data_IF_401792821043
#
_entry.id   IF_401792821043
#
_cell.length_a   1.000
_cell.length_b   1.000
_cell.length_c   1.000
_cell.angle_alpha   90.00
_cell.angle_beta   90.00
_cell.angle_gamma   90.00
#
_symmetry.space_group_name_H-M   'P 1'
#
loop_
_entity.id
_entity.type
_entity.pdbx_description
1 polymer ?
#
# COMPACT_ATOMS: atom_id res chain seq x y z
N UNK A 1 8.90 -24.80 -12.50
CA UNK A 1 9.10 -23.46 -13.13
C UNK A 1 9.10 -22.34 -12.21
N UNK A 2 10.40 -22.21 -12.28
CA UNK A 2 10.19 -20.74 -10.68
C UNK A 2 9.42 -19.60 -11.66
N UNK A 3 8.35 -18.90 -10.49
CA UNK A 3 8.19 -17.42 -10.92
C UNK A 3 8.61 -16.34 -10.80
N UNK A 4 8.99 -15.98 -11.88
CA UNK A 4 9.95 -14.61 -11.88
C UNK A 4 9.08 -13.97 -11.15
N UNK A 5 9.96 -13.31 -10.09
CA UNK A 5 9.54 -11.98 -9.10
C UNK A 5 9.40 -10.86 -9.83
N UNK A 6 7.98 -10.17 -10.21
CA UNK A 6 8.02 -8.98 -10.70
C UNK A 6 7.94 -8.10 -9.50
N UNK A 7 9.31 -7.63 -9.75
CA UNK A 7 9.29 -6.50 -8.92
C UNK A 7 8.78 -4.99 -9.01
N UNK A 8 7.85 -5.12 -8.70
CA UNK A 8 6.89 -3.54 -8.97
C UNK A 8 7.60 -2.46 -8.64
N UNK A 9 8.58 -2.34 -9.44
CA UNK A 9 9.73 -0.52 -9.21
C UNK A 9 9.02 0.21 -10.14
N UNK A 10 8.20 0.54 -10.23
CA UNK A 10 7.78 1.89 -11.15
C UNK A 10 6.91 3.08 -10.11
N UNK A 11 8.15 3.59 -9.65
CA UNK A 11 8.17 5.11 -9.31
C UNK A 11 8.33 5.23 -10.60
N UNK A 12 6.97 6.63 -11.19
CA UNK A 12 6.92 7.30 -12.55
C UNK A 12 7.94 8.01 -12.64
N UNK A 13 8.85 7.68 -13.67
CA UNK A 13 9.60 8.62 -13.96
C UNK A 13 9.25 9.80 -13.94
N UNK A 14 11.05 10.87 -13.56
CA UNK A 14 10.82 12.20 -12.67
C UNK A 14 10.02 13.12 -14.13
N UNK A 15 9.58 13.82 -13.62
CA UNK A 15 8.77 14.77 -14.74
C UNK A 15 9.98 16.25 -14.62
N UNK A 16 11.41 15.99 -14.70
CA UNK A 16 11.99 17.26 -14.81
C UNK A 16 11.34 18.35 -16.03
N UNK A 17 10.24 17.86 -17.13
CA UNK A 17 10.05 18.77 -17.87
C UNK A 17 8.88 20.35 -16.82
N UNK A 18 8.30 19.41 -15.99
CA UNK A 18 7.86 20.17 -15.45
C UNK A 18 8.45 21.63 -14.35
N UNK A 19 9.67 21.29 -14.43
CA UNK A 19 10.45 22.23 -13.97
C UNK A 19 10.99 23.48 -14.60
N UNK A 20 10.87 24.47 -14.08
CA UNK A 20 11.19 25.58 -14.66
C UNK A 20 12.76 25.48 -14.73
N UNK A 21 13.53 26.39 -16.06
CA UNK A 21 14.37 26.22 -16.11
C UNK A 21 15.68 26.31 -15.38
N UNK A 22 15.35 27.62 -14.39
CA UNK A 22 15.87 28.17 -13.31
C UNK A 22 15.92 27.02 -11.93
N UNK A 23 14.76 26.30 -12.10
CA UNK A 23 14.71 25.46 -10.85
C UNK A 23 15.34 24.56 -11.29
N UNK A 24 15.30 23.67 -12.36
CA UNK A 24 16.15 22.46 -12.73
C UNK A 24 17.63 22.93 -12.80
N UNK A 25 18.37 24.19 -12.94
CA UNK A 25 19.38 24.57 -12.83
C UNK A 25 19.90 24.17 -11.29
N UNK A 26 19.03 25.01 -10.48
CA UNK A 26 19.17 24.77 -8.91
C UNK A 26 19.54 23.81 -8.42
N UNK A 27 18.52 22.86 -8.99
CA UNK A 27 18.27 21.17 -8.32
C UNK A 27 19.82 20.58 -8.93
N UNK A 28 20.48 21.05 -10.35
CA UNK A 28 21.68 20.01 -10.62
C UNK A 28 23.04 21.11 -9.67
N UNK A 29 22.47 22.57 -9.32
CA UNK A 29 23.70 22.50 -8.25
C UNK A 29 23.68 22.22 -7.23
N UNK A 30 22.41 21.99 -6.44
CA UNK A 30 22.24 21.77 -5.85
C UNK A 30 22.92 19.96 -5.57
N UNK A 31 22.56 18.86 -6.25
CA UNK A 31 23.29 17.81 -6.76
C UNK A 31 24.65 17.79 -6.71
N UNK A 32 25.38 18.98 -7.62
CA UNK A 32 26.77 19.31 -7.44
C UNK A 32 27.74 19.27 -6.05
N UNK A 33 26.77 20.13 -4.66
CA UNK A 33 27.86 19.88 -3.90
C UNK A 33 28.55 18.75 -3.14
N UNK A 34 27.32 17.78 -3.09
CA UNK A 34 27.73 16.57 -2.96
C UNK A 34 29.00 15.59 -4.32
N UNK A 35 29.18 16.32 -5.09
CA UNK A 35 30.10 15.35 -6.07
C UNK A 35 31.65 15.86 -6.10
N UNK A 36 32.08 16.84 -5.12
CA UNK A 36 33.21 17.20 -5.39
C UNK A 36 33.19 17.80 -3.94
N UNK A 37 34.46 18.33 -3.93
CA UNK A 37 34.51 19.18 -2.45
C UNK A 37 35.00 20.58 -2.85
N UNK A 38 34.01 21.23 -3.34
CA UNK A 38 34.16 22.74 -3.89
C UNK A 38 34.24 23.82 -2.63
N UNK A 39 35.37 24.76 -3.02
CA UNK A 39 36.05 25.29 -2.40
C UNK A 39 34.93 26.84 -2.80
N UNK A 40 34.65 26.69 -3.77
CA UNK A 40 32.97 27.58 -4.00
C UNK A 40 32.22 27.30 -5.70
N UNK A 41 31.07 27.42 -5.04
CA UNK A 41 30.08 27.34 -6.37
C UNK A 41 29.67 28.35 -6.59
N UNK A 42 29.78 28.83 -8.06
CA UNK A 42 28.69 30.07 -8.91
C UNK A 42 27.90 29.93 -9.50
N UNK A 43 26.57 30.42 -9.38
CA UNK A 43 25.39 30.24 -10.07
C UNK A 43 25.72 31.78 -11.06
N UNK A 44 25.76 31.25 -12.43
CA UNK A 44 26.24 32.08 -13.21
C UNK A 44 25.03 32.46 -14.29
N UNK A 45 24.34 31.71 -14.21
CA UNK A 45 23.49 31.63 -15.24
C UNK A 45 21.96 32.73 -14.12
N UNK A 46 22.17 32.41 -13.14
CA UNK A 46 20.97 33.73 -12.72
C UNK A 46 20.97 35.60 -12.87
N UNK A 47 22.75 36.08 -13.28
CA UNK A 47 23.06 37.27 -13.73
C UNK A 47 22.56 38.07 -14.77
N UNK A 48 22.02 36.90 -15.80
CA UNK A 48 21.51 37.43 -17.21
C UNK A 48 22.84 37.35 -18.05
N UNK A 49 23.96 37.62 -18.26
CA UNK A 49 24.95 37.34 -19.24
C UNK A 49 25.32 35.89 -19.84
N UNK A 50 24.71 35.88 -20.94
CA UNK A 50 24.33 34.24 -21.74
C UNK A 50 25.93 33.47 -22.53
N UNK A 51 26.91 33.98 -21.70
CA UNK A 51 28.26 33.32 -21.81
C UNK A 51 28.37 31.71 -21.80
N UNK A 52 27.18 31.07 -21.83
CA UNK A 52 26.85 29.65 -22.50
C UNK A 52 26.93 28.87 -21.07
N UNK A 53 26.68 29.11 -19.76
CA UNK A 53 27.27 28.39 -18.13
C UNK A 53 26.49 28.85 -17.60
N UNK A 54 25.82 27.89 -16.97
CA UNK A 54 24.71 27.50 -15.79
C UNK A 54 25.67 28.00 -14.08
N UNK A 55 26.66 27.21 -14.05
CA UNK A 55 27.44 27.48 -12.92
C UNK A 55 28.66 27.43 -13.23
N UNK A 56 30.28 27.44 -12.40
CA UNK A 56 31.13 27.63 -11.90
C UNK A 56 31.71 27.12 -11.06
N UNK A 57 32.46 26.15 -10.94
CA UNK A 57 33.31 25.04 -10.06
C UNK A 57 34.84 25.44 -9.73
N UNK A 58 35.33 25.86 -8.16
CA UNK A 58 36.35 25.64 -8.01
C UNK A 58 36.75 24.55 -6.82
N UNK A 59 37.71 23.63 -7.48
CA UNK A 59 37.67 22.66 -6.54
C UNK A 59 38.76 22.74 -5.74
N UNK A 60 38.70 22.18 -4.45
CA UNK A 60 39.77 22.39 -3.38
C UNK A 60 40.47 21.39 -3.65
N UNK A 61 42.20 21.36 -3.73
CA UNK A 61 42.27 19.78 -4.13
C UNK A 61 43.84 20.35 -2.78
N UNK A 62 43.65 19.37 -1.76
CA UNK A 62 45.00 19.42 -0.58
C UNK A 62 45.84 18.56 -1.17
N UNK A 63 46.96 19.49 -1.42
CA UNK A 63 48.18 18.55 -1.95
C UNK A 63 49.05 18.26 -0.64
N UNK A 64 48.79 17.22 -0.55
CA UNK A 64 49.44 16.56 1.20
C UNK A 64 51.06 16.46 0.51
N UNK A 65 51.85 17.31 1.04
CA UNK A 65 52.96 17.31 1.05
C UNK A 65 53.67 16.50 2.01
N UNK A 66 54.16 15.28 0.79
CA UNK A 66 54.97 14.16 2.12
C UNK A 66 56.11 15.00 3.06
N UNK A 67 55.99 14.98 4.14
CA UNK A 67 56.82 15.63 5.09
C UNK A 67 57.78 14.44 5.35
N UNK A 68 58.86 15.39 4.27
CA UNK A 68 60.34 14.88 4.47
C UNK A 68 61.33 16.07 4.46
N UNK A 69 61.10 17.07 4.43
CA UNK A 69 61.61 18.16 4.76
C UNK A 69 61.62 19.16 5.85
N UNK A 70 62.16 19.22 6.76
CA UNK A 70 62.00 19.77 8.40
C UNK A 70 62.68 20.82 7.97
N UNK A 71 62.26 21.94 7.16
CA UNK A 71 63.08 23.09 6.82
C UNK A 71 61.91 24.66 6.87
N UNK A 72 61.78 25.16 7.75
CA UNK A 72 61.58 26.49 8.09
C UNK A 72 60.04 26.91 8.03
N UNK A 73 59.68 27.41 9.06
CA UNK A 73 58.26 28.41 9.59
C UNK A 73 57.63 28.83 8.11
N UNK A 74 56.16 28.34 8.06
CA UNK A 74 55.16 29.56 7.68
C UNK A 74 54.89 29.36 5.90
N UNK A 75 54.78 28.29 5.22
CA UNK A 75 54.16 28.26 4.10
C UNK A 75 52.63 27.62 4.58
N UNK A 76 51.45 27.81 4.09
CA UNK A 76 50.28 27.61 3.64
C UNK A 76 50.48 26.85 2.42
N UNK A 77 49.58 25.48 2.26
CA UNK A 77 50.47 24.95 1.28
C UNK A 77 50.04 25.84 -0.17
N UNK A 78 50.44 25.39 -0.89
CA UNK A 78 50.22 25.69 -2.69
C UNK A 78 48.89 25.18 -3.07
N UNK A 79 47.56 25.86 -2.43
CA UNK A 79 46.20 25.05 -3.32
C UNK A 79 46.21 25.46 -4.58
N UNK A 80 46.18 24.40 -5.79
CA UNK A 80 45.97 25.17 -6.92
C UNK A 80 44.25 24.92 -7.18
N UNK A 81 42.94 25.22 -7.50
CA UNK A 81 41.80 25.14 -7.51
C UNK A 81 41.72 24.12 -8.63
N UNK A 82 41.27 22.98 -9.43
CA UNK A 82 40.30 23.13 -10.04
C UNK A 82 39.45 23.38 -10.56
N UNK A 83 39.24 24.25 -11.72
CA UNK A 83 38.05 24.88 -12.45
C UNK A 83 37.35 24.04 -13.10
N UNK A 84 36.04 23.86 -12.87
CA UNK A 84 35.06 23.09 -13.50
C UNK A 84 34.03 24.38 -13.88
N UNK A 85 33.47 23.29 -15.23
CA UNK A 85 32.35 23.99 -15.94
C UNK A 85 30.89 23.38 -16.29
N UNK A 86 30.27 23.67 -15.57
CA UNK A 86 28.64 23.70 -15.80
C UNK A 86 27.77 23.47 -16.38
N UNK A 87 27.23 23.63 -17.12
CA UNK A 87 26.17 23.85 -18.33
C UNK A 87 24.76 22.57 -18.12
N UNK A 88 23.86 23.43 -17.95
CA UNK A 88 22.55 22.76 -17.65
C UNK A 88 21.63 22.99 -19.28
N UNK A 89 21.22 22.47 -19.60
CA UNK A 89 20.09 21.95 -20.97
C UNK A 89 18.66 21.63 -20.85
N UNK A 90 18.01 21.83 -20.20
CA UNK A 90 16.40 21.61 -20.28
C UNK A 90 16.20 21.17 -21.65
N UNK A 91 16.29 20.32 -22.11
CA UNK A 91 16.09 19.72 -23.58
C UNK A 91 15.87 18.34 -23.85
N UNK A 92 14.53 17.98 -24.05
CA UNK A 92 13.86 16.48 -23.98
C UNK A 92 15.03 15.70 -25.11
N UNK A 93 16.07 15.96 -25.84
CA UNK A 93 16.56 14.95 -26.77
C UNK A 93 18.42 15.99 -27.23
N UNK A 94 19.55 15.51 -26.38
CA UNK A 94 20.47 16.40 -27.54
C UNK A 94 21.44 15.38 -27.99
N UNK A 95 21.65 15.49 -29.12
CA UNK A 95 22.29 14.76 -30.43
C UNK A 95 24.07 15.29 -30.09
N UNK A 96 24.56 13.74 -30.87
CA UNK A 96 26.19 14.68 -30.45
C UNK A 96 26.57 15.78 -31.32
N UNK A 97 26.33 16.51 -32.52
CA UNK A 97 26.24 17.78 -32.76
C UNK A 97 25.85 18.92 -32.05
N UNK A 98 24.85 18.57 -31.63
CA UNK A 98 24.48 19.69 -30.67
C UNK A 98 25.16 20.19 -29.29
N UNK A 99 25.31 19.08 -28.84
CA UNK A 99 26.30 18.73 -27.96
C UNK A 99 27.83 19.26 -28.29
N UNK A 100 28.20 19.13 -28.83
CA UNK A 100 29.75 20.10 -29.47
C UNK A 100 29.25 21.17 -30.07
N UNK A 101 28.73 21.69 -30.53
CA UNK A 101 28.22 23.23 -30.17
C UNK A 101 28.22 23.76 -29.32
N UNK A 102 27.30 23.11 -28.66
CA UNK A 102 27.52 23.94 -26.70
C UNK A 102 29.26 24.27 -26.24
N UNK A 103 29.66 23.19 -26.74
CA UNK A 103 31.02 23.39 -26.43
C UNK A 103 31.75 24.08 -26.86
N UNK A 104 31.58 24.81 -28.35
CA UNK A 104 32.49 25.04 -29.43
C UNK A 104 32.34 26.65 -28.83
N UNK A 105 31.10 26.75 -28.30
CA UNK A 105 30.68 28.32 -27.84
C UNK A 105 31.27 28.56 -26.26
N UNK A 106 32.09 27.79 -26.05
CA UNK A 106 33.15 27.93 -24.98
C UNK A 106 34.63 28.93 -25.22
N UNK A 107 34.44 30.13 -24.39
CA UNK A 107 35.73 30.82 -25.18
C UNK A 107 37.23 30.34 -24.56
N UNK A 108 38.00 30.45 -25.63
CA UNK A 108 39.11 30.29 -25.72
C UNK A 108 40.19 30.89 -24.49
N UNK A 109 39.86 31.80 -23.61
CA UNK A 109 40.38 31.72 -22.37
C UNK A 109 39.98 31.08 -21.19
N UNK A 110 38.30 30.88 -21.35
CA UNK A 110 38.17 30.06 -20.19
C UNK A 110 38.49 28.31 -20.44
N UNK A 111 38.28 28.10 -21.74
CA UNK A 111 39.09 26.27 -21.78
C UNK A 111 40.30 26.17 -21.39
N UNK A 112 41.04 27.33 -21.79
CA UNK A 112 42.44 27.46 -21.68
C UNK A 112 43.06 26.28 -19.96
N UNK A 113 42.19 27.10 -18.67
CA UNK A 113 41.91 26.74 -17.49
C UNK A 113 41.30 26.21 -17.00
N UNK A 114 41.06 24.94 -17.74
CA UNK A 114 40.01 24.45 -17.47
C UNK A 114 40.14 23.05 -17.21
N UNK A 115 39.99 22.46 -15.61
CA UNK A 115 39.88 21.30 -15.82
C UNK A 115 39.21 20.18 -16.18
N UNK A 116 37.67 20.48 -15.63
CA UNK A 116 37.04 19.91 -16.06
C UNK A 116 35.30 20.52 -16.36
N UNK A 117 34.80 19.57 -17.54
CA UNK A 117 33.20 19.77 -17.66
C UNK A 117 32.06 18.77 -17.14
N UNK A 118 30.81 19.58 -17.16
CA UNK A 118 29.66 18.70 -16.24
C UNK A 118 28.01 19.26 -17.73
N UNK A 119 28.05 18.73 -18.07
CA UNK A 119 26.41 19.10 -18.48
C UNK A 119 25.61 18.18 -18.43
N UNK A 120 24.41 18.68 -17.83
CA UNK A 120 23.39 17.89 -17.32
C UNK A 120 22.48 18.39 -18.21
N UNK A 121 21.23 17.67 -18.06
CA UNK A 121 20.16 17.49 -19.12
C UNK A 121 18.94 16.67 -18.70
N UNK A 122 18.07 16.91 -18.95
CA UNK A 122 16.70 15.91 -18.72
C UNK A 122 16.39 14.78 -19.65
N UNK A 123 17.92 14.68 -20.43
CA UNK A 123 17.34 13.62 -22.10
C UNK A 123 18.78 12.66 -21.63
N UNK A 124 17.96 11.32 -21.95
CA UNK A 124 18.86 10.73 -22.99
C UNK A 124 20.39 10.66 -23.33
N UNK A 125 21.31 10.49 -23.23
CA UNK A 125 22.65 10.60 -24.00
C UNK A 125 23.19 9.55 -24.74
N UNK A 126 22.84 9.15 -26.34
CA UNK A 126 22.99 8.52 -26.83
C UNK A 126 24.95 7.76 -26.65
N UNK A 127 25.06 6.65 -26.65
CA UNK A 127 26.32 6.36 -26.98
C UNK A 127 27.47 6.90 -28.10
N UNK A 128 27.04 7.39 -28.82
CA UNK A 128 27.55 7.84 -29.96
C UNK A 128 28.16 9.52 -29.74
N UNK A 129 26.86 10.42 -28.81
CA UNK A 129 27.07 11.67 -27.79
C UNK A 129 28.09 11.66 -27.03
N UNK A 130 28.15 9.97 -26.53
CA UNK A 130 28.96 9.89 -25.06
C UNK A 130 30.37 9.98 -25.85
N UNK A 131 30.62 9.25 -27.15
CA UNK A 131 31.88 9.09 -27.35
C UNK A 131 32.18 10.30 -28.44
N UNK A 132 31.89 11.40 -28.44
CA UNK A 132 32.19 12.44 -29.64
C UNK A 132 32.47 13.29 -28.12
N UNK A 133 31.26 13.35 -26.96
CA UNK A 133 31.85 14.60 -26.24
C UNK A 133 33.23 14.29 -25.62
N UNK A 134 33.26 13.04 -25.09
CA UNK A 134 34.63 12.27 -24.88
C UNK A 134 36.16 12.63 -25.45
N UNK A 135 35.78 12.98 -26.93
CA UNK A 135 36.68 12.96 -27.95
C UNK A 135 36.88 14.47 -28.34
N UNK A 136 36.02 15.41 -27.83
CA UNK A 136 36.45 16.37 -27.95
C UNK A 136 36.69 16.73 -26.71
N UNK A 137 36.43 16.57 -25.87
CA UNK A 137 37.63 17.07 -24.06
C UNK A 137 38.85 16.89 -24.39
N UNK A 138 39.11 15.33 -24.83
CA UNK A 138 40.48 14.68 -24.73
C UNK A 138 41.38 15.88 -26.07
N UNK A 139 40.54 16.59 -26.95
CA UNK A 139 41.56 17.43 -27.85
C UNK A 139 41.53 18.75 -27.42
N UNK A 140 41.30 18.98 -26.20
CA UNK A 140 40.97 20.35 -25.51
C UNK A 140 41.66 20.06 -24.53
N UNK A 141 42.79 19.09 -24.17
CA UNK A 141 43.26 18.91 -22.96
C UNK A 141 42.84 19.01 -21.56
N UNK A 142 40.91 18.78 -21.97
CA UNK A 142 40.37 18.90 -20.65
C UNK A 142 40.48 17.43 -19.83
N UNK A 143 40.67 17.77 -18.40
CA UNK A 143 41.03 16.12 -17.50
C UNK A 143 40.21 15.44 -17.30
N UNK A 144 38.58 16.04 -16.78
CA UNK A 144 37.49 15.30 -16.76
C UNK A 144 36.06 15.58 -17.39
N UNK A 145 35.60 15.09 -17.71
CA UNK A 145 34.16 14.81 -18.84
C UNK A 145 32.49 13.90 -18.05
N UNK A 146 31.94 15.06 -17.77
CA UNK A 146 30.61 14.27 -17.60
C UNK A 146 29.44 14.61 -18.25
N UNK A 147 28.48 13.55 -18.94
CA UNK A 147 27.23 14.32 -19.09
C UNK A 147 26.19 13.03 -17.99
N UNK A 148 25.46 14.22 -17.00
CA UNK A 148 24.41 13.89 -16.41
C UNK A 148 22.74 13.37 -17.28
N UNK A 149 23.36 12.63 -17.82
CA UNK A 149 21.49 12.61 -18.37
C UNK A 149 20.65 11.96 -17.04
N UNK A 150 19.27 12.00 -17.89
CA UNK A 150 18.24 12.05 -17.30
C UNK A 150 18.32 10.65 -15.93
N UNK A 151 18.95 9.79 -16.62
CA UNK A 151 19.00 8.35 -15.74
C UNK A 151 20.14 8.58 -14.76
N UNK A 152 21.01 9.81 -15.15
CA UNK A 152 22.32 9.82 -14.05
C UNK A 152 21.44 10.96 -12.80
N UNK A 153 20.73 11.75 -12.78
CA UNK A 153 20.29 12.57 -12.15
C UNK A 153 19.28 12.17 -11.41
N UNK A 154 17.64 10.72 -12.11
CA UNK A 154 17.36 10.13 -11.08
C UNK A 154 17.91 9.31 -10.26
N UNK A 155 18.95 8.67 -10.26
CA UNK A 155 19.93 7.69 -9.70
C UNK A 155 20.03 8.80 -8.47
N UNK A 156 20.78 9.61 -9.04
CA UNK A 156 21.26 10.48 -8.05
C UNK A 156 19.68 11.12 -7.20
N UNK A 157 18.98 11.84 -7.27
CA UNK A 157 17.55 12.41 -6.44
C UNK A 157 17.30 10.95 -5.78
N UNK A 158 17.08 9.74 -5.87
CA UNK A 158 17.02 8.72 -5.49
C UNK A 158 17.11 8.29 -4.40
N UNK A 159 18.63 8.71 -4.12
CA UNK A 159 19.65 8.84 -2.64
C UNK A 159 19.10 8.91 -1.61
N UNK A 160 18.90 8.01 -0.50
CA UNK A 160 18.75 8.64 1.12
C UNK A 160 18.87 10.36 1.05
N UNK A 161 20.12 10.74 1.13
CA UNK A 161 20.54 11.72 1.39
C UNK A 161 20.47 12.78 0.23
N UNK A 162 19.60 12.37 -0.95
CA UNK A 162 18.84 13.72 -1.27
C UNK A 162 17.58 13.99 -1.49
N UNK A 163 16.84 13.11 -0.78
CA UNK A 163 15.24 13.19 -0.13
C UNK A 163 14.77 14.60 0.34
N UNK A 164 15.44 15.33 0.45
CA UNK A 164 15.31 16.99 0.59
C UNK A 164 14.88 17.79 -0.61
N UNK A 165 16.24 16.75 -1.73
CA UNK A 165 15.52 17.96 -3.04
C UNK A 165 14.92 17.14 -3.74
N UNK A 166 14.21 15.34 -3.58
CA UNK A 166 13.10 15.08 -4.20
C UNK A 166 11.88 15.69 -3.49
N UNK A 167 11.81 15.51 -2.23
CA UNK A 167 10.59 16.45 -2.37
C UNK A 167 10.54 18.01 -2.58
N UNK A 168 11.40 18.87 -2.47
CA UNK A 168 11.20 20.66 -2.54
C UNK A 168 11.27 20.62 -3.89
N UNK A 169 11.52 19.67 -5.01
CA UNK A 169 11.15 19.68 -6.48
C UNK A 169 10.06 18.65 -7.05
N UNK A 170 9.93 17.42 -6.31
CA UNK A 170 9.05 16.74 -7.26
C UNK A 170 7.43 16.20 -6.05
N UNK A 171 8.03 17.13 -4.60
CA UNK A 171 6.88 16.75 -4.05
C UNK A 171 6.76 15.06 -3.43
N UNK A 172 8.06 14.26 -3.65
CA UNK A 172 8.31 13.26 -3.16
C UNK A 172 9.43 13.16 -1.79
N UNK A 173 8.57 12.24 -1.00
CA UNK A 173 9.74 11.77 -0.45
C UNK A 173 9.76 10.15 -0.06
N UNK A 174 10.66 9.23 -0.02
CA UNK A 174 11.00 8.57 0.58
C UNK A 174 11.23 7.83 1.97
N UNK A 175 11.20 8.87 2.77
CA UNK A 175 11.33 9.44 4.23
C UNK A 175 9.70 9.02 4.98
N UNK A 176 9.27 9.99 3.85
CA UNK A 176 7.58 9.90 4.55
C UNK A 176 7.08 8.96 4.13
N UNK A 177 7.25 8.20 3.04
CA UNK A 177 6.72 6.72 2.60
C UNK A 177 6.80 5.73 3.81
N UNK A 178 7.88 5.98 3.92
CA UNK A 178 8.53 4.67 4.77
C UNK A 178 7.58 5.08 6.71
N UNK A 179 7.92 6.50 6.87
CA UNK A 179 7.06 6.45 8.15
C UNK A 179 5.45 6.59 8.03
N UNK A 180 4.61 6.97 6.70
CA UNK A 180 3.44 6.27 6.78
C UNK A 180 3.30 4.55 6.98
N UNK A 181 3.92 3.97 6.11
CA UNK A 181 3.70 2.34 6.49
C UNK A 181 3.91 1.82 7.53
N UNK A 182 4.74 2.33 8.54
CA UNK A 182 5.51 2.01 9.58
C UNK A 182 4.25 2.47 10.58
N UNK A 183 3.33 3.50 10.54
CA UNK A 183 2.18 3.97 11.58
C UNK A 183 1.13 2.85 10.97
N UNK A 184 0.81 2.58 9.96
CA UNK A 184 -0.10 1.46 9.47
C UNK A 184 0.19 0.56 9.94
N UNK A 185 0.97 -0.33 9.71
CA UNK A 185 1.84 -1.44 10.27
C UNK A 185 1.59 -1.73 11.59
N UNK A 186 1.98 -0.34 12.17
CA UNK A 186 1.60 -0.19 13.80
C UNK A 186 -0.04 -0.08 14.27
N UNK A 187 -1.03 0.47 13.25
CA UNK A 187 -2.41 0.51 13.60
C UNK A 187 -2.90 -0.70 13.70
N UNK A 188 -2.70 -1.34 12.70
CA UNK A 188 -2.91 -2.62 12.35
C UNK A 188 -2.66 -3.73 13.64
N UNK A 189 -1.96 -3.92 13.83
CA UNK A 189 -0.99 -4.74 14.94
C UNK A 189 -1.83 -4.30 16.24
N UNK A 190 -2.19 -3.08 16.31
CA UNK A 190 -2.57 -2.39 17.86
C UNK A 190 -3.99 -2.67 18.00
N UNK A 191 -4.73 -2.86 16.64
CA UNK A 191 -6.07 -3.37 16.54
C UNK A 191 -6.25 -4.89 16.59
N UNK A 192 -5.46 -5.49 15.87
CA UNK A 192 -5.19 -7.07 16.16
C UNK A 192 -5.10 -7.50 17.52
N UNK A 193 -4.38 -7.07 18.29
CA UNK A 193 -4.09 -7.12 19.85
C UNK A 193 -5.58 -7.03 20.47
N UNK A 194 -5.76 -5.60 20.82
CA UNK A 194 -6.55 -5.24 20.95
C UNK A 194 -8.40 -6.48 20.77
N UNK A 195 -8.66 -6.51 19.89
CA UNK A 195 -9.54 -7.26 18.92
C UNK A 195 -9.17 -9.03 19.83
N UNK A 196 -8.15 -9.22 19.81
CA UNK A 196 -7.56 -10.97 20.35
C UNK A 196 -8.22 -11.17 21.88
N UNK A 197 -8.21 -9.82 22.95
CA UNK A 197 -7.54 -9.01 24.14
C UNK A 197 -9.83 -9.49 24.14
N UNK A 198 -9.97 -8.69 23.25
CA UNK A 198 -11.60 -8.98 23.49
C UNK A 198 -12.21 -10.09 23.53
N UNK A 199 -12.15 -10.55 22.27
CA UNK A 199 -13.14 -11.93 21.89
C UNK A 199 -12.34 -12.96 22.88
N UNK A 200 -11.21 -13.15 23.61
CA UNK A 200 -10.59 -14.30 24.23
C UNK A 200 -11.50 -14.09 25.59
N UNK A 201 -11.72 -12.82 25.72
CA UNK A 201 -12.72 -12.23 27.10
C UNK A 201 -14.21 -12.42 27.25
N UNK A 202 -14.62 -12.33 25.97
CA UNK A 202 -16.51 -12.36 25.85
C UNK A 202 -16.59 -13.44 25.37
N UNK A 203 -15.53 -14.81 24.96
CA UNK A 203 -16.18 -15.77 24.26
C UNK A 203 -16.45 -15.92 22.98
N UNK A 204 -15.37 -14.42 22.61
CA UNK A 204 -16.55 -14.48 21.16
C UNK A 204 -17.74 -13.66 21.12
N UNK A 205 -18.45 -13.12 21.99
CA UNK A 205 -19.10 -12.19 21.51
C UNK A 205 -18.56 -10.73 21.20
N UNK A 206 -19.49 -10.16 20.29
CA UNK A 206 -18.91 -8.59 19.94
C UNK A 206 -20.07 -8.16 19.52
N UNK A 207 -20.02 -6.44 19.42
CA UNK A 207 -20.73 -5.84 19.06
C UNK A 207 -20.09 -4.66 17.73
N UNK A 208 -20.29 -5.25 16.70
CA UNK A 208 -19.98 -3.71 15.34
C UNK A 208 -20.74 -3.02 15.32
N UNK A 209 -20.26 -1.75 15.48
CA UNK A 209 -21.11 -0.37 15.30
C UNK A 209 -20.39 0.19 14.00
N UNK A 210 -21.37 0.66 13.28
CA UNK A 210 -20.44 1.86 12.73
C UNK A 210 -20.46 3.27 12.89
N UNK A 211 -19.32 3.41 12.34
CA UNK A 211 -18.61 4.68 13.36
C UNK A 211 -19.69 6.01 12.88
N UNK A 212 -20.25 6.10 11.83
CA UNK A 212 -20.86 7.62 11.36
C UNK A 212 -22.80 6.81 12.26
N UNK A 213 -22.67 6.21 12.60
CA UNK A 213 -24.05 5.47 13.98
C UNK A 213 -23.92 6.60 15.21
N UNK A 214 -24.83 7.39 15.48
CA UNK A 214 -25.29 8.13 16.32
C UNK A 214 -26.23 7.88 17.46
N UNK A 215 -26.74 6.94 16.73
CA UNK A 215 -28.27 6.46 17.78
C UNK A 215 -28.14 5.52 18.51
N UNK A 216 -27.13 4.57 18.63
CA UNK A 216 -26.88 3.40 19.15
C UNK A 216 -27.06 4.05 21.31
N UNK A 217 -27.62 3.44 21.95
CA UNK A 217 -28.18 2.20 21.53
C UNK A 217 -30.14 2.12 21.19
N UNK A 218 -30.14 3.32 20.86
CA UNK A 218 -31.75 3.36 20.39
C UNK A 218 -32.40 3.62 19.12
N UNK A 219 -33.44 3.43 18.59
CA UNK A 219 -33.83 3.57 17.50
C UNK A 219 -34.06 4.65 17.30
N UNK A 220 -34.01 5.13 15.85
CA UNK A 220 -34.39 6.57 14.81
C UNK A 220 -35.73 6.81 15.48
N UNK A 221 -36.69 7.58 16.23
CA UNK A 221 -38.29 7.88 16.15
C UNK A 221 -38.66 7.28 14.81
N UNK A 222 -38.28 7.76 13.92
CA UNK A 222 -39.18 7.64 12.63
C UNK A 222 -38.61 6.42 11.77
N UNK A 223 -38.09 5.27 12.53
CA UNK A 223 -37.47 4.01 11.73
C UNK A 223 -38.41 3.44 11.39
N UNK A 224 -39.03 3.32 10.06
CA UNK A 224 -40.45 2.19 9.58
C UNK A 224 -39.98 0.91 9.65
N UNK A 225 -39.93 0.34 10.65
CA UNK A 225 -39.17 -1.28 10.12
C UNK A 225 -38.35 -1.67 10.99
N UNK A 226 -37.77 -3.39 10.74
CA UNK A 226 -36.67 -4.07 11.63
C UNK A 226 -35.33 -3.41 11.34
N UNK A 227 -35.55 -2.65 10.43
CA UNK A 227 -34.27 -2.17 9.49
C UNK A 227 -33.37 -0.98 9.69
N UNK A 228 -33.05 -0.23 10.68
CA UNK A 228 -32.10 1.18 10.96
C UNK A 228 -31.14 0.72 11.58
N UNK A 229 -30.70 -0.24 12.86
CA UNK A 229 -29.73 -0.33 13.18
C UNK A 229 -28.29 -0.58 12.91
N UNK A 230 -27.77 0.37 13.16
CA UNK A 230 -26.17 0.57 12.11
C UNK A 230 -24.86 -0.64 13.25
N UNK A 231 -25.59 -1.24 13.94
CA UNK A 231 -25.24 -2.27 15.08
C UNK A 231 -25.44 -3.79 14.92
N UNK A 232 -24.60 -4.31 14.58
CA UNK A 232 -24.86 -5.76 14.85
C UNK A 232 -24.30 -6.49 15.88
N UNK A 233 -24.82 -7.54 16.70
CA UNK A 233 -24.25 -8.68 17.46
C UNK A 233 -24.00 -9.49 16.88
N UNK A 234 -22.86 -10.32 16.65
CA UNK A 234 -22.18 -11.58 16.69
C UNK A 234 -22.03 -12.46 17.43
N UNK A 235 -21.53 -13.68 17.57
CA UNK A 235 -20.78 -14.49 18.34
C UNK A 235 -19.50 -15.23 17.76
N UNK A 236 -18.89 -16.36 17.86
CA UNK A 236 -17.86 -16.91 17.89
C UNK A 236 -16.78 -15.77 16.37
N UNK A 237 -16.63 -15.21 17.22
CA UNK A 237 -15.93 -13.96 16.41
C UNK A 237 -14.30 -14.35 16.65
N UNK A 238 -13.79 -14.19 15.39
CA UNK A 238 -11.87 -14.85 16.03
C UNK A 238 -11.27 -13.89 14.67
N UNK A 239 -9.86 -14.23 14.85
CA UNK A 239 -8.94 -13.36 14.26
C UNK A 239 -8.48 -14.35 13.18
N UNK A 240 -8.16 -14.29 11.89
CA UNK A 240 -7.85 -14.60 10.56
C UNK A 240 -6.88 -13.72 10.02
N UNK A 241 -5.95 -14.69 8.99
CA UNK A 241 -5.05 -13.45 8.41
C UNK A 241 -5.34 -12.45 7.46
N UNK A 242 -7.21 -12.71 6.81
CA UNK A 242 -7.88 -11.87 6.34
C UNK A 242 -8.12 -10.71 7.17
N UNK A 243 -8.78 -10.85 8.96
CA UNK A 243 -8.97 -9.89 9.21
C UNK A 243 -9.77 -10.18 10.86
N UNK A 244 -11.08 -9.70 10.94
CA UNK A 244 -11.85 -10.33 11.93
C UNK A 244 -12.76 -10.99 11.30
N UNK A 245 -13.16 -12.27 11.19
CA UNK A 245 -14.01 -13.13 10.73
C UNK A 245 -15.29 -13.51 12.07
N UNK A 246 -16.36 -13.50 11.89
CA UNK A 246 -17.78 -13.95 12.56
C UNK A 246 -18.47 -14.94 11.60
N UNK A 247 -19.42 -15.18 12.36
CA UNK A 247 -20.44 -16.38 11.61
C UNK A 247 -21.94 -15.31 11.62
N UNK A 248 -21.93 -14.67 10.48
CA UNK A 248 -23.30 -13.90 10.25
C UNK A 248 -24.91 -14.75 9.94
N UNK A 249 -24.83 -16.06 9.29
CA UNK A 249 -26.07 -16.98 9.60
C UNK A 249 -25.72 -18.56 9.29
N UNK A 250 -26.91 -18.75 9.98
CA UNK A 250 -26.41 -20.35 10.34
C UNK A 250 -27.63 -21.29 9.48
N UNK A 251 -27.47 -21.98 8.87
CA UNK A 251 -29.31 -22.69 8.70
C UNK A 251 -28.69 -24.67 8.38
N UNK A 252 -29.38 -25.04 8.73
CA UNK A 252 -29.40 -26.61 8.86
C UNK A 252 -29.18 -27.09 7.43
N UNK A 253 -28.33 -27.77 7.36
CA UNK A 253 -28.17 -29.04 6.28
C UNK A 253 -27.90 -29.81 5.91
N UNK A 254 -28.05 -30.73 5.08
CA UNK A 254 -27.84 -31.43 4.77
C UNK A 254 -26.11 -32.45 3.94
N UNK A 255 -25.50 -32.90 3.83
CA UNK A 255 -24.62 -33.14 2.89
C UNK A 255 -24.49 -34.83 2.80
N UNK A 256 -24.91 -35.14 1.20
CA UNK A 256 -24.87 -36.71 1.03
C UNK A 256 -23.91 -37.70 1.55
N UNK A 257 -23.93 -39.13 1.26
CA UNK A 257 -22.80 -39.66 1.49
C UNK A 257 -22.02 -39.62 0.37
N UNK A 258 -22.05 -39.02 -0.85
CA UNK A 258 -21.04 -38.61 -1.85
C UNK A 258 -20.24 -37.51 -1.74
N UNK A 259 -20.88 -37.09 -0.41
CA UNK A 259 -19.38 -35.90 -0.10
C UNK A 259 -19.91 -34.81 -0.88
N UNK A 260 -20.47 -34.33 -1.97
CA UNK A 260 -20.16 -33.22 -3.08
C UNK A 260 -21.64 -33.32 -3.13
N UNK A 261 -22.68 -33.57 -2.90
CA UNK A 261 -24.07 -33.16 -3.37
C UNK A 261 -24.59 -32.43 -1.23
N UNK A 262 -25.24 -31.36 -1.76
CA UNK A 262 -25.81 -30.91 -0.36
C UNK A 262 -27.09 -30.49 -0.58
N UNK A 263 -28.11 -29.76 0.63
CA UNK A 263 -29.06 -28.85 0.88
C UNK A 263 -29.20 -28.57 2.09
N UNK A 264 -29.97 -27.53 2.23
CA UNK A 264 -30.29 -26.84 3.37
C UNK A 264 -31.34 -26.06 3.31
N UNK A 265 -31.92 -26.42 4.43
CA UNK A 265 -33.09 -25.29 4.93
C UNK A 265 -33.09 -23.71 5.54
N UNK A 266 -32.74 -22.75 4.15
CA UNK A 266 -32.83 -21.90 4.49
C UNK A 266 -33.45 -20.66 4.70
N UNK A 267 -34.82 -21.09 4.88
CA UNK A 267 -35.98 -20.27 5.22
C UNK A 267 -35.78 -19.59 6.82
N UNK A 268 -35.06 -19.85 7.63
CA UNK A 268 -34.90 -19.71 8.71
C UNK A 268 -33.13 -19.89 9.20
N UNK A 269 -33.12 -18.51 10.18
CA UNK A 269 -31.55 -18.30 10.50
C UNK A 269 -31.29 -19.29 11.93
N UNK A 270 -30.21 -20.30 11.99
CA UNK A 270 -30.43 -20.55 13.27
C UNK A 270 -29.32 -19.37 14.47
N UNK A 271 -28.59 -18.50 13.37
CA UNK A 271 -27.72 -17.68 13.99
C UNK A 271 -27.71 -16.48 14.99
N UNK A 272 -29.33 -16.63 15.37
CA UNK A 272 -29.87 -15.65 15.76
C UNK A 272 -29.61 -15.48 17.62
N UNK A 273 -29.37 -14.56 18.15
CA UNK A 273 -29.15 -14.46 19.59
C UNK A 273 -30.30 -14.79 20.50
N UNK A 274 -29.93 -14.77 21.90
CA UNK A 274 -31.10 -15.02 22.71
C UNK A 274 -31.31 -13.31 23.14
N UNK A 275 -32.48 -12.72 23.90
CA UNK A 275 -32.76 -11.67 24.15
C UNK A 275 -31.21 -11.32 25.13
N UNK A 276 -30.92 -12.05 25.95
CA UNK A 276 -29.98 -11.40 27.02
C UNK A 276 -28.97 -11.15 25.92
N UNK A 277 -28.03 -11.44 25.05
CA UNK A 277 -26.88 -11.04 24.02
C UNK A 277 -27.25 -10.40 23.09
N UNK A 278 -28.59 -10.32 22.35
CA UNK A 278 -29.00 -9.03 21.49
C UNK A 278 -30.42 -9.17 22.04
N UNK A 279 -30.36 -7.23 22.79
CA UNK A 279 -31.57 -6.86 23.34
C UNK A 279 -32.10 -6.54 21.94
N UNK A 280 -31.58 -6.10 20.95
CA UNK A 280 -32.25 -5.45 19.85
C UNK A 280 -32.83 -6.70 18.58
N UNK A 281 -31.95 -7.58 18.52
CA UNK A 281 -32.83 -8.51 17.74
C UNK A 281 -32.40 -10.03 18.27
N UNK A 282 -32.26 -10.19 19.29
CA UNK A 282 -32.46 -11.67 19.83
C UNK A 282 -33.95 -12.05 19.77
N UNK A 283 -33.96 -13.37 19.32
CA UNK A 283 -35.20 -14.28 18.75
C UNK A 283 -36.19 -14.20 19.73
N UNK A 284 -37.07 -13.64 18.73
CA UNK A 284 -38.60 -13.62 19.99
C UNK A 284 -39.58 -14.17 18.46
N UNK A 285 -39.84 -15.55 19.14
CA UNK A 285 -41.24 -15.92 18.39
C UNK A 285 -41.22 -17.29 17.84
N UNK A 286 -39.91 -17.35 16.92
CA UNK A 286 -39.73 -18.33 15.96
C UNK A 286 -39.53 -20.05 16.55
N UNK A 287 -40.11 -19.88 17.47
CA UNK A 287 -39.72 -21.74 17.92
C UNK A 287 -40.08 -22.77 17.54
N UNK A 288 -41.71 -22.38 16.77
CA UNK A 288 -42.17 -23.56 16.17
C UNK A 288 -41.85 -23.71 14.75
N UNK A 289 -41.58 -22.67 14.12
CA UNK A 289 -40.92 -23.64 12.47
C UNK A 289 -39.60 -23.74 12.66
N UNK A 290 -38.95 -23.46 13.78
CA UNK A 290 -37.15 -23.97 14.11
C UNK A 290 -37.33 -25.20 14.34
N UNK A 291 -38.37 -26.08 15.35
CA UNK A 291 -38.90 -26.99 16.25
C UNK A 291 -39.52 -27.79 14.46
N UNK A 292 -39.55 -27.58 13.65
CA UNK A 292 -40.41 -28.08 12.61
C UNK A 292 -38.88 -28.91 11.64
N UNK A 293 -38.39 -27.62 11.56
CA UNK A 293 -36.84 -27.55 10.57
C UNK A 293 -35.81 -29.02 11.52
N UNK A 294 -36.12 -28.77 13.00
CA UNK A 294 -35.09 -29.37 13.79
C UNK A 294 -35.91 -30.84 13.75
N UNK A 295 -37.10 -31.27 13.46
CA UNK A 295 -38.00 -32.54 13.48
C UNK A 295 -37.22 -33.25 12.33
N UNK A 296 -37.22 -32.99 10.92
CA UNK A 296 -37.47 -32.81 9.84
C UNK A 296 -35.85 -33.16 9.71
N UNK A 297 -34.76 -32.42 10.21
CA UNK A 297 -33.31 -32.14 10.07
C UNK A 297 -33.04 -33.90 11.11
N UNK A 298 -33.40 -33.80 12.37
CA UNK A 298 -33.09 -35.54 13.04
C UNK A 298 -33.59 -36.37 12.18
N UNK A 299 -34.68 -36.53 11.69
CA UNK A 299 -35.53 -37.38 10.95
C UNK A 299 -33.91 -37.85 9.66
N UNK A 300 -33.47 -37.51 9.70
CA UNK A 300 -32.19 -37.24 8.89
C UNK A 300 -30.92 -38.51 9.13
N UNK A 301 -30.51 -39.51 8.52
CA UNK A 301 -29.11 -40.12 8.73
C UNK A 301 -27.92 -39.35 9.60
N UNK A 302 -27.75 -39.87 10.79
CA UNK A 302 -26.63 -39.61 11.42
C UNK A 302 -25.75 -38.39 10.49
N UNK A 303 -24.70 -39.04 9.94
CA UNK A 303 -23.58 -39.26 9.00
C UNK A 303 -23.84 -38.02 7.96
N UNK A 304 -25.29 -37.71 7.94
CA UNK A 304 -25.39 -36.85 6.68
C UNK A 304 -26.26 -35.21 7.48
N UNK A 305 -26.37 -35.17 8.54
CA UNK A 305 -26.57 -33.98 9.07
C UNK A 305 -25.13 -33.02 9.22
N UNK A 306 -25.66 -31.59 8.72
CA UNK A 306 -24.48 -30.48 8.58
C UNK A 306 -25.56 -29.15 8.79
N UNK A 307 -24.15 -28.40 8.61
CA UNK A 307 -24.59 -26.43 8.85
C UNK A 307 -24.18 -26.39 7.69
N UNK A 308 -24.79 -25.46 7.08
CA UNK A 308 -24.33 -24.40 6.33
C UNK A 308 -24.10 -23.28 6.73
N UNK A 309 -22.73 -22.31 7.02
CA UNK A 309 -23.00 -21.23 7.70
C UNK A 309 -22.38 -20.40 6.78
N UNK A 310 -22.71 -19.04 6.94
CA UNK A 310 -21.93 -17.63 6.63
C UNK A 310 -21.13 -16.81 6.88
N UNK A 311 -19.69 -17.06 6.96
CA UNK A 311 -18.79 -15.94 7.77
C UNK A 311 -18.79 -14.63 6.90
N UNK A 312 -19.03 -13.69 7.54
CA UNK A 312 -18.48 -12.16 7.38
C UNK A 312 -17.23 -12.21 7.65
N UNK A 313 -16.31 -11.44 7.05
CA UNK A 313 -14.91 -10.47 7.37
C UNK A 313 -15.06 -9.79 7.42
N UNK A 314 -14.19 -8.71 8.34
CA UNK A 314 -13.77 -6.64 8.21
C UNK A 314 -11.94 -7.18 8.46
N UNK A 315 -12.16 -6.89 7.35
CA UNK A 315 -9.80 -6.48 7.08
C UNK A 315 -9.76 -5.27 8.27
N UNK A 316 -8.52 -5.82 8.99
CA UNK A 316 -8.21 -4.74 10.32
C UNK A 316 -7.96 -3.72 9.81
N UNK A 317 -8.01 -3.16 8.39
CA UNK A 317 -7.54 -1.35 8.21
C UNK A 317 -8.91 -0.91 8.48
N UNK A 318 -9.68 -2.02 7.80
CA UNK A 318 -11.55 -1.44 8.22
C UNK A 318 -11.87 -0.78 9.57
N UNK A 319 -11.41 -1.11 10.16
CA UNK A 319 -11.45 -1.26 12.14
C UNK A 319 -10.76 0.29 12.46
N UNK A 320 -11.35 0.91 12.59
CA UNK A 320 -10.84 2.23 13.03
C UNK A 320 -11.11 2.79 14.66
N UNK A 321 -11.07 1.64 15.77
CA UNK A 321 -11.25 1.34 17.25
C UNK A 321 -11.97 -0.07 17.71
N UNK A 322 -11.27 -0.03 18.91
CA UNK A 322 -11.75 -1.65 19.22
C UNK A 322 -12.10 -0.65 21.09
N UNK A 323 -13.30 -1.07 21.46
CA UNK A 323 -13.27 -0.93 22.92
C UNK A 323 -13.47 -1.98 23.73
N UNK A 324 -12.56 -2.99 24.37
CA UNK A 324 -12.69 -4.40 24.82
C UNK A 324 -13.55 -4.16 26.08
N UNK A 325 -14.01 -3.09 27.03
CA UNK A 325 -14.93 -3.05 27.80
C UNK A 325 -15.88 -3.37 27.89
N UNK A 326 -16.66 -2.59 26.56
CA UNK A 326 -18.16 -2.75 26.40
C UNK A 326 -18.93 -1.95 27.40
N UNK A 327 -20.22 -1.70 27.26
CA UNK A 327 -21.29 -1.27 27.92
C UNK A 327 -22.07 -2.44 29.08
N UNK A 328 -22.82 -0.50 29.37
CA UNK A 328 -24.21 -1.35 30.43
C UNK A 328 -25.09 -1.79 29.67
N UNK A 329 -25.48 -2.34 28.63
CA UNK A 329 -26.56 -3.03 27.47
C UNK A 329 -26.21 -4.40 27.54
N UNK A 330 -24.62 -4.37 26.84
CA UNK A 330 -24.29 -6.03 26.70
C UNK A 330 -23.22 -6.45 27.38
N UNK A 331 -22.24 -5.81 27.84
CA UNK A 331 -20.61 -5.77 28.62
C UNK A 331 -20.12 -6.05 27.12
N UNK A 332 -20.35 -6.61 26.01
CA UNK A 332 -19.68 -6.90 24.56
C UNK A 332 -18.74 -6.15 24.28
N UNK A 333 -17.81 -6.13 24.15
CA UNK A 333 -16.98 -5.55 23.38
C UNK A 333 -17.33 -4.57 22.17
N UNK A 334 -16.94 -3.45 22.12
CA UNK A 334 -17.50 -2.48 20.84
C UNK A 334 -16.15 -2.29 19.44
N UNK A 335 -16.50 -2.81 18.24
CA UNK A 335 -15.78 -2.95 17.16
C UNK A 335 -16.50 -1.34 16.42
N UNK A 336 -15.71 -0.96 16.51
CA UNK A 336 -15.98 0.41 15.57
C UNK A 336 -15.27 0.27 13.95
N UNK A 337 -16.41 0.04 13.35
CA UNK A 337 -15.31 -0.59 11.34
C UNK A 337 -16.81 0.38 10.97
N UNK A 338 -16.28 0.87 9.78
CA UNK A 338 -16.87 1.86 8.72
C UNK A 338 -18.06 0.18 8.04
N UNK A 339 -19.28 0.74 7.65
CA UNK A 339 -19.69 -0.47 7.14
C UNK A 339 -19.63 0.06 4.96
N UNK A 340 -19.32 -1.57 4.25
CA UNK A 340 -19.26 -0.80 3.06
C UNK A 340 -20.00 -0.01 2.45
N UNK A 341 -20.07 0.97 1.78
CA UNK A 341 -21.27 1.85 0.55
C UNK A 341 -22.03 0.53 -0.27
N UNK A 342 -23.48 0.87 0.00
CA UNK A 342 -24.75 0.22 -0.55
C UNK A 342 -24.77 -1.15 0.27
N UNK A 343 -24.03 -1.56 1.31
CA UNK A 343 -23.96 -2.62 2.09
C UNK A 343 -25.40 -2.34 3.74
N UNK A 344 -25.92 -3.47 3.67
CA UNK A 344 -27.06 -3.41 4.79
C UNK A 344 -26.19 -4.35 5.84
N UNK A 345 -24.69 -4.86 5.95
CA UNK A 345 -24.20 -5.46 6.86
C UNK A 345 -22.73 -4.79 7.00
N UNK A 346 -21.92 -4.85 8.26
CA UNK A 346 -20.88 -4.63 8.57
C UNK A 346 -19.80 -5.72 7.94
N UNK A 347 -20.06 -6.60 7.05
CA UNK A 347 -18.63 -7.50 6.50
C UNK A 347 -18.49 -6.83 5.10
N UNK A 348 -17.42 -7.13 5.16
CA UNK A 348 -16.72 -6.46 3.44
C UNK A 348 -16.60 -7.95 2.68
N UNK A 349 -16.33 -8.67 3.33
CA UNK A 349 -16.27 -10.26 2.14
C UNK A 349 -17.32 -11.06 3.29
N UNK A 350 -17.70 -11.76 2.47
CA UNK A 350 -18.65 -12.86 2.75
C UNK A 350 -18.67 -14.11 2.30
N UNK A 351 -18.33 -15.25 2.92
CA UNK A 351 -18.49 -16.24 2.01
C UNK A 351 -19.24 -17.49 2.96
N UNK A 352 -19.39 -18.24 2.28
CA UNK A 352 -20.35 -19.66 2.87
C UNK A 352 -19.43 -21.17 2.83
N UNK A 353 -19.55 -21.64 4.09
CA UNK A 353 -19.02 -22.62 4.12
C UNK A 353 -20.03 -23.70 4.85
N UNK A 354 -20.07 -25.27 4.67
CA UNK A 354 -20.73 -26.31 4.99
C UNK A 354 -19.65 -27.25 6.52
N UNK A 355 -20.41 -27.28 7.43
CA UNK A 355 -19.74 -27.95 8.46
C UNK A 355 -20.52 -29.04 8.01
N UNK A 356 -19.70 -30.81 8.88
CA UNK A 356 -20.34 -31.44 9.60
C UNK A 356 -20.71 -31.28 11.13
N UNK A 357 -22.09 -31.74 11.36
CA UNK A 357 -22.71 -31.70 12.89
C UNK A 357 -21.99 -32.53 13.64
N UNK A 358 -20.99 -33.40 13.63
CA UNK A 358 -19.74 -33.69 14.61
C UNK A 358 -18.33 -33.44 14.46
N UNK A 359 -18.45 -32.59 13.68
CA UNK A 359 -17.15 -31.27 14.15
C UNK A 359 -15.99 -32.00 13.12
N UNK A 360 -16.31 -33.11 12.47
CA UNK A 360 -14.89 -33.39 11.78
C UNK A 360 -14.44 -34.14 10.10
N UNK A 361 -13.76 -33.52 9.38
CA UNK A 361 -13.65 -33.75 7.99
C UNK A 361 -13.73 -32.84 7.38
N UNK A 362 -13.58 -32.95 6.31
CA UNK A 362 -13.72 -31.51 4.68
C UNK A 362 -14.69 -31.45 4.17
N UNK A 363 -15.99 -30.78 4.77
CA UNK A 363 -16.75 -30.98 3.95
C UNK A 363 -16.72 -30.34 2.32
N UNK A 364 -17.68 -30.26 1.52
CA UNK A 364 -18.08 -29.78 0.13
C UNK A 364 -17.72 -28.58 0.20
N UNK A 365 -17.35 -28.00 -0.82
CA UNK A 365 -17.92 -26.19 -0.92
C UNK A 365 -18.90 -26.18 -1.21
N UNK A 366 -19.91 -25.61 -1.10
CA UNK A 366 -21.30 -25.37 -1.45
C UNK A 366 -21.45 -24.35 -2.50
N UNK A 367 -21.36 -25.04 -4.02
CA UNK A 367 -21.72 -24.69 -5.08
C UNK A 367 -23.24 -24.50 -5.10
N UNK A 368 -23.73 -24.23 -6.44
CA UNK A 368 -25.08 -24.07 -6.70
C UNK A 368 -25.51 -25.25 -7.29
N UNK A 369 -24.66 -25.38 -8.10
CA UNK A 369 -24.51 -26.82 -9.12
C UNK A 369 -24.62 -28.08 -8.17
N UNK A 370 -24.15 -28.40 -7.57
CA UNK A 370 -24.06 -29.41 -6.60
C UNK A 370 -25.02 -29.80 -5.34
N UNK A 371 -25.98 -28.67 -5.34
CA UNK A 371 -27.27 -28.41 -4.19
C UNK A 371 -28.45 -29.67 -5.33
N UNK A 372 -28.69 -30.51 -4.27
CA UNK A 372 -29.84 -31.74 -4.26
C UNK A 372 -30.94 -31.32 -3.64
N UNK A 373 -32.13 -31.38 -3.92
CA UNK A 373 -33.42 -31.16 -3.04
C UNK A 373 -33.86 -31.90 -2.32
N UNK A 374 -33.11 -32.27 -0.97
CA UNK A 374 -33.30 -33.11 -0.03
C UNK A 374 -34.52 -32.37 1.11
N UNK A 375 -34.70 -31.32 1.55
CA UNK A 375 -35.27 -30.40 2.12
C UNK A 375 -36.52 -29.87 1.69
N UNK A 376 -37.83 -30.36 2.47
CA UNK A 376 -38.87 -29.50 1.87
C UNK A 376 -38.82 -28.01 1.00
N UNK A 377 -39.85 -28.53 -0.03
CA UNK A 377 -39.48 -27.11 -1.20
C UNK A 377 -40.09 -25.63 -0.04
N UNK A 378 -40.88 -25.97 1.03
CA UNK A 378 -41.26 -24.59 2.24
C UNK A 378 -40.39 -24.68 2.82
N UNK A 379 -39.23 -25.19 3.09
CA UNK A 379 -38.10 -24.86 4.03
C UNK A 379 -36.97 -24.15 2.88
N UNK A 380 -36.96 -24.15 1.45
CA UNK A 380 -35.89 -23.79 0.84
C UNK A 380 -36.43 -22.60 0.15
N UNK A 381 -35.66 -21.49 0.56
CA UNK A 381 -35.90 -20.01 -0.66
C UNK A 381 -34.44 -20.16 -1.59
N UNK A 382 -34.75 -19.39 -2.46
CA UNK A 382 -33.43 -18.80 -3.25
C UNK A 382 -32.61 -18.42 -2.70
N UNK A 383 -31.06 -18.75 -2.84
CA UNK A 383 -30.30 -18.05 -2.23
C UNK A 383 -29.86 -16.57 -3.01
N UNK A 384 -29.15 -15.46 -2.23
CA UNK A 384 -29.07 -14.39 -2.51
C UNK A 384 -27.73 -14.18 -3.63
N UNK A 385 -27.63 -13.77 -4.53
CA UNK A 385 -26.30 -13.61 -5.39
C UNK A 385 -25.00 -13.73 -5.07
N UNK A 386 -24.89 -13.41 -3.85
CA UNK A 386 -23.52 -13.82 -2.89
C UNK A 386 -23.56 -15.31 -2.93
N UNK A 387 -24.18 -16.64 -3.34
CA UNK A 387 -23.34 -18.17 -3.39
C UNK A 387 -23.24 -18.09 -4.89
N UNK A 388 -23.11 -16.89 -5.63
CA UNK A 388 -23.22 -17.23 -7.25
C UNK A 388 -21.61 -16.76 -7.60
N UNK A 389 -21.30 -16.18 -6.98
CA UNK A 389 -20.03 -15.25 -7.05
C UNK A 389 -18.71 -15.90 -6.73
N UNK A 390 -18.83 -16.45 -6.24
CA UNK A 390 -17.46 -17.50 -5.40
C UNK A 390 -16.64 -18.59 -6.60
N UNK A 391 -17.21 -18.16 -7.86
CA UNK A 391 -16.23 -19.27 -8.31
C UNK A 391 -14.76 -19.03 -9.01
N UNK A 392 -14.27 -17.80 -8.60
CA UNK A 392 -12.90 -17.66 -9.06
C UNK A 392 -11.80 -17.16 -8.53
N UNK A 393 -11.63 -17.48 -7.06
CA UNK A 393 -10.55 -17.57 -6.34
C UNK A 393 -10.32 -18.69 -5.77
N UNK A 394 -9.30 -19.49 -5.95
CA UNK A 394 -9.01 -20.70 -5.43
C UNK A 394 -8.58 -20.78 -4.18
N UNK A 395 -9.38 -21.47 -2.86
CA UNK A 395 -9.05 -21.05 -1.66
C UNK A 395 -7.44 -21.63 -1.59
N UNK A 396 -6.68 -20.76 -0.85
CA UNK A 396 -5.08 -21.04 -0.55
C UNK A 396 -5.17 -22.04 0.61
N UNK A 397 -5.14 -22.88 -0.10
CA UNK A 397 -4.59 -24.55 0.85
C UNK A 397 -4.98 -24.64 2.25
N UNK A 398 -5.57 -25.78 2.39
CA UNK A 398 -5.80 -26.61 4.06
C UNK A 398 -4.56 -26.93 4.55
#
# INVERSE_FOLDING_TARGET
MPSEQRFTRTINPLQFDALEPKRFEDLVRQLLYDFRQWRQLEPTGRMGSDDGFDARGWEAISIDIDEEYPGEEGETPLSTDRIWLVQCKREKAIGPTKLIEYLENISKEELAGLYGIIIAAPADFSKKSRDAFRLWCSEHSISECYLWGKAELEDSLFQPKNDHLLFAYFGLSLTIRRRSLQTQLRAQTTIKRKLKRAIEKNRGFIIIRDVDDNFYPYLVEDATGDQDFRWWVFERAKLTHRGLEFECRKHFAYIDTDETHWDAANVFDDSSLSLSEDPWRGRKGDRDQRDEILQFWNSLPEGTKSWLIFHGIIPFEQIIEVDDVGDEMTGHPHIYAKTPAGKTHPAWEVYSQLSYSHGWGNPPDPFADTRVAKFPAELRIPFPAELEESSDEPQPGT
#
